data_IF_687605600555
#
_entry.id   IF_687605600555
#
_cell.length_a   1.000
_cell.length_b   1.000
_cell.length_c   1.000
_cell.angle_alpha   90.00
_cell.angle_beta   90.00
_cell.angle_gamma   90.00
#
_symmetry.space_group_name_H-M   'P 1'
#
loop_
_entity.id
_entity.type
_entity.pdbx_description
1 polymer ?
#
# COMPACT_ATOMS: atom_id res chain seq x y z
N UNK A 1 -18.47 41.38 -3.92
CA UNK A 1 -19.41 39.95 -3.70
C UNK A 1 -19.51 39.30 -4.92
N UNK A 2 -18.23 38.07 -4.57
CA UNK A 2 -18.70 37.55 -5.30
C UNK A 2 -19.70 36.18 -5.23
N UNK A 3 -20.83 36.13 -6.04
CA UNK A 3 -21.85 35.29 -6.05
C UNK A 3 -21.23 33.29 -6.08
N UNK A 4 -21.45 33.30 -4.50
CA UNK A 4 -21.13 32.18 -4.04
C UNK A 4 -22.10 30.89 -4.44
N UNK A 5 -22.15 30.37 -5.80
CA UNK A 5 -22.92 29.36 -6.14
C UNK A 5 -23.11 28.13 -5.30
N UNK A 6 -24.18 27.77 -5.06
CA UNK A 6 -24.50 26.82 -4.00
C UNK A 6 -24.92 25.40 -4.36
N UNK A 7 -24.20 24.09 -4.99
CA UNK A 7 -24.35 23.19 -5.91
C UNK A 7 -24.98 22.26 -4.75
N UNK A 8 -26.07 21.31 -4.74
CA UNK A 8 -26.54 20.15 -4.03
C UNK A 8 -26.25 18.86 -4.76
N UNK A 9 -25.70 17.95 -3.57
CA UNK A 9 -25.36 16.78 -4.24
C UNK A 9 -25.93 15.73 -3.12
N UNK A 10 -26.23 14.50 -3.32
CA UNK A 10 -26.76 13.30 -2.41
C UNK A 10 -25.22 13.44 -1.82
N UNK A 11 -24.30 12.90 -2.29
CA UNK A 11 -22.72 12.73 -1.72
C UNK A 11 -21.63 13.72 -2.54
N UNK A 12 -20.69 13.79 -1.46
CA UNK A 12 -19.25 14.86 -1.80
C UNK A 12 -18.45 13.84 -1.36
N UNK A 13 -17.62 13.57 -2.35
CA UNK A 13 -16.05 13.12 -1.99
C UNK A 13 -15.00 14.03 -2.25
N UNK A 14 -13.91 13.94 -0.55
CA UNK A 14 -13.01 14.52 -1.00
C UNK A 14 -11.53 13.83 -1.14
N UNK A 15 -10.99 13.89 -1.89
CA UNK A 15 -10.05 13.23 -2.72
C UNK A 15 -10.31 12.56 -3.99
N UNK A 16 -9.86 12.44 -4.95
CA UNK A 16 -10.07 11.43 -6.26
C UNK A 16 -9.03 10.40 -6.66
N UNK A 17 -8.70 10.29 -5.67
CA UNK A 17 -7.45 8.94 -5.29
C UNK A 17 -8.55 7.28 -5.75
N UNK A 18 -7.85 6.48 -5.70
CA UNK A 18 -8.59 5.16 -6.11
C UNK A 18 -9.73 4.88 -5.51
N UNK A 19 -9.40 5.34 -4.20
CA UNK A 19 -10.45 5.12 -3.13
C UNK A 19 -12.25 5.79 -3.59
N UNK A 20 -11.38 7.14 -3.66
CA UNK A 20 -12.52 8.11 -3.42
C UNK A 20 -13.27 8.07 -4.90
N UNK A 21 -12.65 7.68 -5.57
CA UNK A 21 -13.04 7.28 -7.27
C UNK A 21 -14.21 5.97 -7.05
N UNK A 22 -13.98 5.33 -6.39
CA UNK A 22 -14.31 4.12 -6.23
C UNK A 22 -15.77 4.36 -5.14
N UNK A 23 -15.78 5.16 -4.71
CA UNK A 23 -16.98 5.50 -3.71
C UNK A 23 -18.01 6.55 -4.44
N UNK A 24 -17.22 7.63 -5.51
CA UNK A 24 -18.06 7.91 -6.15
C UNK A 24 -18.96 7.50 -6.87
N UNK A 25 -18.10 6.47 -7.78
CA UNK A 25 -18.97 5.32 -8.60
C UNK A 25 -20.17 4.31 -7.96
N UNK A 26 -19.41 4.01 -6.86
CA UNK A 26 -20.58 3.38 -5.78
C UNK A 26 -21.87 4.10 -5.35
N UNK A 27 -21.38 5.30 -5.08
CA UNK A 27 -22.90 6.06 -4.85
C UNK A 27 -23.69 6.62 -5.63
N UNK A 28 -23.03 6.70 -7.39
CA UNK A 28 -23.06 7.05 -8.47
C UNK A 28 -24.46 5.58 -8.57
N UNK A 29 -23.65 4.63 -9.11
CA UNK A 29 -24.01 3.57 -9.29
C UNK A 29 -25.69 2.86 -8.32
N UNK A 30 -25.20 3.40 -7.38
CA UNK A 30 -27.16 3.45 -6.40
C UNK A 30 -27.60 4.42 -6.38
N UNK A 31 -27.92 5.22 -7.90
CA UNK A 31 -28.85 6.48 -7.51
C UNK A 31 -28.64 7.85 -7.14
N UNK A 32 -27.05 7.96 -6.37
CA UNK A 32 -27.70 9.30 -6.10
C UNK A 32 -26.77 9.79 -6.72
N UNK A 33 -26.88 11.05 -6.54
CA UNK A 33 -25.95 12.38 -7.12
C UNK A 33 -25.08 12.64 -6.36
N UNK A 34 -23.61 12.43 -7.29
CA UNK A 34 -22.33 12.55 -6.64
C UNK A 34 -21.20 13.47 -7.27
N UNK A 35 -21.31 14.16 -6.09
CA UNK A 35 -19.64 14.74 -6.75
C UNK A 35 -18.45 14.74 -6.19
N UNK A 36 -16.87 14.77 -7.07
CA UNK A 36 -15.73 14.10 -6.06
C UNK A 36 -14.69 16.02 -6.29
N UNK A 37 -14.16 15.72 -5.34
CA UNK A 37 -13.18 16.90 -5.09
C UNK A 37 -11.38 16.45 -5.19
N UNK A 38 -10.84 16.97 -6.05
CA UNK A 38 -9.14 16.56 -6.08
C UNK A 38 -8.43 18.14 -6.82
N UNK A 39 -7.70 18.23 -6.12
CA UNK A 39 -6.09 19.69 -5.66
C UNK A 39 -5.76 19.47 -6.42
N UNK A 40 -4.75 18.13 -6.89
CA UNK A 40 -4.23 17.74 -7.95
C UNK A 40 -4.43 16.71 -9.13
N UNK A 41 -4.31 15.67 -9.62
CA UNK A 41 -4.35 14.79 -10.78
C UNK A 41 -5.40 13.87 -10.24
N UNK A 42 -6.62 13.58 -10.86
CA UNK A 42 -7.64 12.33 -10.92
C UNK A 42 -7.17 11.17 -10.78
N UNK A 43 -7.24 10.07 -9.81
CA UNK A 43 -6.53 9.05 -10.05
C UNK A 43 -5.49 8.84 -8.68
N UNK A 44 -4.95 10.01 -7.89
CA UNK A 44 -4.21 10.52 -6.48
C UNK A 44 -2.86 9.57 -6.78
N UNK A 45 -2.12 9.33 -5.64
CA UNK A 45 -1.03 8.72 -5.88
C UNK A 45 -0.45 7.49 -6.16
N UNK A 46 -1.48 6.70 -6.15
CA UNK A 46 -1.42 5.43 -6.54
C UNK A 46 -0.97 5.04 -7.72
N UNK A 47 -1.65 5.64 -8.83
CA UNK A 47 -1.52 5.85 -9.97
C UNK A 47 0.06 6.44 -10.84
N UNK A 48 -0.26 7.82 -9.94
CA UNK A 48 1.34 8.75 -10.63
C UNK A 48 2.48 8.54 -9.68
N UNK A 49 2.13 8.25 -8.94
CA UNK A 49 3.61 8.30 -7.82
C UNK A 49 3.98 7.46 -6.78
N UNK A 50 3.09 6.30 -7.06
CA UNK A 50 3.51 4.84 -5.55
C UNK A 50 3.46 3.66 -6.41
N UNK A 51 2.02 3.25 -6.44
CA UNK A 51 1.71 1.57 -6.75
C UNK A 51 1.98 1.48 -8.18
N UNK A 52 1.52 1.86 -9.26
CA UNK A 52 2.09 1.84 -10.94
C UNK A 52 2.92 2.18 -10.92
N UNK A 53 3.99 3.56 -10.79
CA UNK A 53 5.38 3.47 -11.26
C UNK A 53 6.12 2.61 -10.30
N UNK A 54 6.37 2.31 -9.34
CA UNK A 54 7.19 1.84 -8.20
C UNK A 54 7.06 -0.21 -8.90
N UNK A 55 5.86 -0.37 -9.31
CA UNK A 55 5.67 -1.84 -9.95
C UNK A 55 6.44 -1.97 -11.34
N UNK A 56 6.34 -0.92 -11.97
CA UNK A 56 6.82 -0.52 -13.22
C UNK A 56 8.35 -0.58 -13.31
N UNK A 57 9.06 -0.33 -12.15
CA UNK A 57 10.29 -0.04 -11.83
C UNK A 57 10.65 -1.54 -11.37
N UNK A 58 10.22 -2.16 -10.62
CA UNK A 58 10.59 -3.44 -10.16
C UNK A 58 10.34 -4.48 -10.95
N UNK A 59 9.12 -4.50 -11.91
CA UNK A 59 9.03 -6.10 -12.86
C UNK A 59 9.89 -6.07 -13.45
N UNK A 60 10.83 -5.15 -14.12
CA UNK A 60 12.32 -5.55 -15.24
C UNK A 60 13.08 -6.27 -14.38
N UNK A 61 12.89 -5.98 -13.11
CA UNK A 61 13.85 -6.41 -12.16
C UNK A 61 13.71 -7.87 -11.63
N UNK A 62 12.70 -8.06 -11.11
CA UNK A 62 11.77 -9.11 -11.08
C UNK A 62 12.60 -10.38 -12.05
N UNK A 63 11.48 -10.11 -13.44
CA UNK A 63 11.76 -10.71 -14.62
C UNK A 63 13.10 -10.60 -14.94
N UNK A 64 14.14 -9.80 -14.82
CA UNK A 64 15.64 -10.42 -15.06
C UNK A 64 16.03 -11.20 -14.49
N UNK A 65 15.69 -11.16 -12.76
CA UNK A 65 15.87 -12.15 -11.25
C UNK A 65 15.70 -13.89 -12.11
N UNK A 66 14.38 -13.96 -12.17
CA UNK A 66 14.16 -14.90 -12.83
C UNK A 66 14.56 -15.33 -14.28
N UNK A 67 14.94 -14.90 -15.08
CA UNK A 67 15.55 -15.11 -16.03
C UNK A 67 17.38 -15.31 -15.81
N UNK A 68 17.78 -15.16 -14.76
CA UNK A 68 18.94 -15.63 -14.39
C UNK A 68 18.93 -16.90 -13.79
N UNK A 69 17.73 -17.69 -13.36
CA UNK A 69 17.86 -18.47 -12.51
C UNK A 69 17.39 -19.88 -13.29
N UNK A 70 17.16 -19.39 -14.60
CA UNK A 70 17.07 -20.48 -15.58
C UNK A 70 18.11 -20.89 -16.72
N UNK A 71 18.62 -22.38 -16.19
CA UNK A 71 19.99 -22.44 -17.66
C UNK A 71 19.01 -22.02 -19.24
N UNK A 72 19.72 -22.08 -19.81
CA UNK A 72 18.76 -21.64 -21.20
C UNK A 72 18.75 -19.99 -21.16
N UNK A 73 18.43 -19.13 -20.49
CA UNK A 73 18.73 -18.30 -20.55
C UNK A 73 19.81 -17.25 -20.38
N UNK A 74 20.53 -17.63 -19.95
CA UNK A 74 21.83 -17.13 -19.57
C UNK A 74 22.66 -16.57 -20.49
N UNK A 75 22.87 -16.70 -21.91
CA UNK A 75 23.52 -16.08 -22.75
C UNK A 75 22.62 -14.72 -23.05
N UNK A 76 21.54 -14.62 -22.78
CA UNK A 76 20.34 -13.53 -23.02
C UNK A 76 20.53 -12.25 -21.73
N UNK A 77 20.74 -12.80 -20.40
CA UNK A 77 20.42 -11.83 -19.47
C UNK A 77 21.76 -11.53 -18.73
N UNK A 78 22.84 -11.46 -19.72
CA UNK A 78 23.94 -11.45 -18.82
C UNK A 78 24.49 -9.95 -18.48
N UNK A 79 23.35 -8.82 -19.43
CA UNK A 79 24.06 -7.58 -18.82
C UNK A 79 23.08 -6.45 -17.76
N UNK A 80 23.30 -6.16 -17.38
CA UNK A 80 23.22 -4.41 -16.44
C UNK A 80 21.47 -4.26 -16.98
N UNK A 81 20.34 -3.92 -16.36
CA UNK A 81 19.04 -3.43 -17.23
C UNK A 81 19.38 -2.17 -18.32
N UNK A 82 18.36 -2.09 -19.20
CA UNK A 82 18.56 -0.44 -19.52
C UNK A 82 17.96 0.23 -18.88
N UNK A 83 18.68 0.99 -17.94
CA UNK A 83 17.83 2.14 -17.20
C UNK A 83 17.11 2.96 -17.86
N UNK A 84 17.32 3.72 -18.99
CA UNK A 84 16.33 4.72 -19.41
C UNK A 84 15.70 4.03 -20.06
N UNK A 85 15.34 2.63 -20.89
CA UNK A 85 14.02 2.24 -21.16
C UNK A 85 13.26 1.81 -20.10
N UNK A 86 13.67 1.53 -18.84
CA UNK A 86 13.12 0.62 -17.62
C UNK A 86 12.40 2.51 -16.62
N UNK A 87 13.08 3.59 -17.13
CA UNK A 87 12.28 5.21 -16.39
C UNK A 87 11.14 5.24 -17.63
N UNK A 88 11.62 5.48 -18.95
CA UNK A 88 10.61 5.04 -19.86
C UNK A 88 9.62 4.84 -19.51
N UNK A 89 9.52 3.37 -19.40
CA UNK A 89 8.28 2.88 -19.26
C UNK A 89 7.35 3.10 -17.71
N UNK A 90 8.62 3.10 -16.91
CA UNK A 90 7.75 4.00 -15.82
C UNK A 90 6.76 5.02 -16.01
N UNK A 91 7.49 6.09 -16.74
CA UNK A 91 6.67 7.25 -17.29
C UNK A 91 5.49 7.18 -18.33
N UNK A 92 5.37 5.83 -18.92
CA UNK A 92 3.81 5.43 -19.86
C UNK A 92 3.08 4.68 -18.70
N UNK A 93 3.28 4.45 -17.66
CA UNK A 93 2.68 3.34 -16.69
C UNK A 93 1.92 4.56 -15.87
N UNK A 94 2.64 5.68 -15.58
CA UNK A 94 2.78 7.05 -14.59
C UNK A 94 1.91 8.12 -15.60
N UNK A 95 1.01 7.62 -16.87
CA UNK A 95 0.68 7.95 -17.99
C UNK A 95 1.32 9.88 -18.52
N UNK A 96 2.65 9.76 -17.89
CA UNK A 96 3.55 10.97 -18.19
C UNK A 96 2.76 12.12 -16.65
N UNK A 97 2.01 11.64 -15.85
CA UNK A 97 1.75 12.75 -14.78
C UNK A 97 0.12 13.43 -15.67
N UNK A 98 -0.26 12.93 -16.82
CA UNK A 98 -1.36 13.31 -17.24
C UNK A 98 -3.19 12.79 -16.62
N UNK A 99 -3.59 13.26 -16.14
CA UNK A 99 -5.23 12.79 -15.72
C UNK A 99 -6.00 12.62 -16.64
N UNK A 100 -5.95 12.55 -18.14
CA UNK A 100 -7.03 12.77 -18.69
C UNK A 100 -8.29 11.99 -19.13
N UNK A 101 -7.53 10.58 -18.84
CA UNK A 101 -7.98 8.99 -18.77
C UNK A 101 -8.77 8.91 -17.75
N UNK A 102 -8.25 9.46 -16.35
CA UNK A 102 -9.26 9.09 -15.40
C UNK A 102 -10.48 10.12 -14.88
N UNK A 103 -10.31 11.64 -15.63
CA UNK A 103 -10.68 12.85 -15.73
C UNK A 103 -12.37 12.29 -16.56
N UNK A 104 -11.93 11.83 -17.69
CA UNK A 104 -12.90 11.42 -19.01
C UNK A 104 -13.69 10.04 -18.53
N UNK A 105 -12.76 8.94 -17.71
CA UNK A 105 -13.78 7.78 -16.76
C UNK A 105 -14.69 8.30 -15.53
N UNK A 106 -14.50 9.07 -14.64
CA UNK A 106 -15.33 10.31 -14.13
C UNK A 106 -16.50 11.05 -15.04
N UNK A 107 -16.28 11.28 -15.89
CA UNK A 107 -17.23 11.65 -16.77
C UNK A 107 -18.05 10.72 -17.32
N UNK A 108 -17.65 9.67 -18.12
CA UNK A 108 -18.36 8.49 -18.05
C UNK A 108 -18.99 7.77 -17.55
N UNK A 109 -18.69 7.86 -16.43
CA UNK A 109 -19.46 7.39 -14.66
C UNK A 109 -20.45 8.62 -14.39
N UNK A 110 -20.83 9.72 -14.90
CA UNK A 110 -21.89 10.53 -14.34
C UNK A 110 -21.20 10.99 -13.64
N UNK A 111 -19.87 10.92 -12.55
CA UNK A 111 -19.48 11.62 -11.42
C UNK A 111 -19.20 13.55 -12.13
N UNK A 112 -19.33 14.29 -10.96
CA UNK A 112 -19.26 15.52 -11.54
C UNK A 112 -17.86 16.21 -10.67
N UNK A 113 -17.00 16.38 -11.61
CA UNK A 113 -15.35 16.17 -10.39
C UNK A 113 -15.60 18.15 -10.59
N UNK A 114 -15.02 18.45 -9.22
CA UNK A 114 -14.54 19.84 -9.10
C UNK A 114 -12.95 19.86 -8.84
N UNK A 115 -12.17 20.90 -9.73
CA UNK A 115 -11.04 20.43 -9.82
C UNK A 115 -10.94 21.81 -8.51
N UNK A 116 -9.92 21.96 -7.52
CA UNK A 116 -9.50 23.00 -6.40
C UNK A 116 -9.31 22.22 -5.31
N UNK A 117 -8.97 22.66 -4.36
CA UNK A 117 -8.52 22.40 -2.63
C UNK A 117 -10.25 22.54 -2.04
N UNK A 118 -10.45 21.12 -1.58
CA UNK A 118 -11.91 21.08 -1.00
C UNK A 118 -11.16 20.99 0.49
N UNK A 119 -12.57 21.81 1.63
CA UNK A 119 -12.16 21.82 2.98
C UNK A 119 -14.09 21.66 3.40
N UNK A 120 -14.35 20.78 4.52
CA UNK A 120 -15.32 20.73 5.15
C UNK A 120 -15.31 22.61 5.99
N UNK A 121 -16.39 22.99 5.79
CA UNK A 121 -17.26 24.27 6.39
C UNK A 121 -18.36 24.22 6.67
N UNK A 122 -18.14 23.10 7.77
CA UNK A 122 -19.55 23.02 9.06
C UNK A 122 -19.91 21.55 8.20
N UNK A 123 -21.18 21.25 8.77
CA UNK A 123 -21.71 19.68 8.54
C UNK A 123 -22.50 19.74 7.40
N UNK A 124 -22.17 18.88 6.36
CA UNK A 124 -22.53 18.40 5.39
C UNK A 124 -22.11 19.41 3.87
N UNK A 125 -21.01 20.28 4.20
CA UNK A 125 -20.67 21.77 3.32
C UNK A 125 -19.54 21.17 3.15
N UNK A 126 -19.04 21.28 1.41
CA UNK A 126 -17.41 21.29 1.56
C UNK A 126 -17.37 22.64 0.54
N UNK A 127 -16.48 23.92 0.41
CA UNK A 127 -16.06 24.60 -0.26
C UNK A 127 -14.54 23.95 -0.98
N UNK A 128 -14.72 24.15 -2.73
CA UNK A 128 -13.43 24.24 -3.08
C UNK A 128 -13.35 25.19 -3.59
N UNK A 129 -12.16 25.43 -3.36
CA UNK A 129 -11.20 26.65 -3.79
C UNK A 129 -10.07 26.40 -5.26
N UNK A 130 -10.38 26.45 -6.64
CA UNK A 130 -10.09 26.66 -7.45
C UNK A 130 -8.73 26.86 -7.48
N UNK A 131 -7.81 26.71 -8.96
CA UNK A 131 -6.30 27.62 -8.91
C UNK A 131 -6.71 29.08 -9.02
N UNK A 132 -7.53 29.32 -9.72
CA UNK A 132 -7.86 30.88 -9.94
C UNK A 132 -8.26 31.44 -8.69
N UNK A 133 -8.69 30.84 -8.10
CA UNK A 133 -9.19 31.22 -6.65
C UNK A 133 -10.84 31.37 -6.76
N UNK A 134 -11.36 30.96 -7.55
CA UNK A 134 -12.55 30.74 -7.43
C UNK A 134 -13.16 29.49 -5.92
N UNK A 135 -14.27 29.81 -5.72
CA UNK A 135 -14.32 29.04 -4.32
C UNK A 135 -15.99 28.83 -4.52
N UNK A 136 -16.32 27.46 -4.82
CA UNK A 136 -17.76 27.17 -5.06
C UNK A 136 -17.74 26.14 -3.60
N UNK A 137 -19.67 26.42 -3.33
CA UNK A 137 -20.01 25.73 -2.21
C UNK A 137 -20.48 24.80 -3.07
N UNK A 138 -20.50 23.09 -2.09
CA UNK A 138 -21.27 22.18 -2.39
C UNK A 138 -21.72 21.40 -1.16
N UNK A 139 -22.73 21.54 -1.35
CA UNK A 139 -23.71 20.49 -0.15
C UNK A 139 -24.08 19.50 -0.26
N UNK A 140 -24.06 17.99 0.90
CA UNK A 140 -24.22 17.07 0.53
C UNK A 140 -25.69 16.82 1.18
N UNK A 141 -26.55 16.02 0.93
CA UNK A 141 -27.93 15.77 1.65
C UNK A 141 -27.73 14.70 2.16
N UNK A 142 -26.80 13.36 1.89
CA UNK A 142 -26.59 12.21 2.81
C UNK A 142 -25.27 12.01 2.95
N UNK A 143 -24.70 12.18 2.63
CA UNK A 143 -23.20 11.83 3.06
C UNK A 143 -22.10 12.86 2.15
N UNK A 144 -20.74 12.99 3.04
CA UNK A 144 -19.29 13.42 2.68
C UNK A 144 -18.34 12.26 2.80
N UNK A 145 -17.28 12.15 1.95
CA UNK A 145 -16.88 11.14 2.33
C UNK A 145 -15.17 11.64 2.21
N UNK A 146 -14.61 10.85 3.18
CA UNK A 146 -13.01 11.73 3.19
C UNK A 146 -12.51 10.76 2.65
N UNK A 147 -11.69 10.93 1.33
CA UNK A 147 -10.74 9.91 1.04
C UNK A 147 -9.15 10.35 0.53
N UNK A 148 -8.74 11.42 1.65
CA UNK A 148 -7.56 12.44 0.96
C UNK A 148 -6.38 12.10 1.25
N UNK A 149 -6.14 10.28 1.84
CA UNK A 149 -5.15 9.40 1.52
C UNK A 149 -3.89 9.82 2.48
N UNK A 150 -2.70 9.91 2.52
CA UNK A 150 -1.87 10.35 3.32
C UNK A 150 -0.46 10.67 2.69
N UNK A 151 0.29 11.59 3.04
CA UNK A 151 1.62 11.88 2.53
C UNK A 151 2.93 11.04 3.45
N UNK A 152 4.11 11.27 2.72
CA UNK A 152 5.40 10.63 3.35
C UNK A 152 5.71 11.52 4.50
N UNK A 153 5.43 10.43 5.47
CA UNK A 153 6.28 11.26 7.22
C UNK A 153 7.56 11.65 7.00
N UNK A 154 7.94 12.79 7.15
CA UNK A 154 9.69 13.13 6.89
C UNK A 154 9.69 13.27 8.89
N UNK A 155 10.87 13.17 9.28
CA UNK A 155 11.39 12.94 10.48
C UNK A 155 12.00 14.65 10.82
N UNK A 156 11.14 15.16 11.97
CA UNK A 156 12.63 16.13 12.16
C UNK A 156 13.86 16.26 12.74
N UNK A 157 14.45 16.45 11.80
CA UNK A 157 16.34 16.57 12.09
C UNK A 157 16.56 17.75 11.21
N UNK A 158 17.95 18.18 11.27
CA UNK A 158 18.60 18.87 11.22
C UNK A 158 19.55 18.81 9.68
N UNK A 159 18.80 20.18 9.06
CA UNK A 159 19.14 20.17 7.68
C UNK A 159 18.42 19.79 6.82
N UNK A 160 16.89 18.88 7.25
CA UNK A 160 15.95 17.87 5.83
C UNK A 160 15.99 18.85 4.72
N UNK A 161 15.14 19.87 5.58
CA UNK A 161 14.72 20.65 4.41
C UNK A 161 16.15 21.64 2.89
N UNK A 162 16.95 21.74 3.44
CA UNK A 162 18.25 21.97 2.85
C UNK A 162 18.64 20.76 1.66
N UNK A 163 18.54 19.40 2.15
CA UNK A 163 18.53 18.29 1.27
C UNK A 163 17.55 17.93 0.19
N UNK A 164 16.64 18.49 0.18
CA UNK A 164 15.03 18.02 -0.47
C UNK A 164 15.02 16.98 -0.53
N UNK A 165 15.40 15.96 0.85
CA UNK A 165 14.99 14.51 0.67
C UNK A 165 14.10 13.74 -0.73
N UNK A 166 14.37 12.80 -0.72
CA UNK A 166 13.54 11.82 -2.21
C UNK A 166 12.17 11.30 -0.97
N UNK A 167 11.52 11.36 -1.37
CA UNK A 167 9.94 10.52 -0.74
C UNK A 167 9.65 9.40 -1.77
N UNK A 168 8.42 9.11 -1.60
CA UNK A 168 7.96 8.16 -2.44
C UNK A 168 7.98 8.80 -3.61
N UNK A 169 7.15 9.66 -3.64
CA UNK A 169 6.64 10.12 -4.96
C UNK A 169 8.64 10.42 -5.49
N UNK A 170 9.45 11.13 -5.11
CA UNK A 170 10.69 11.29 -5.84
C UNK A 170 11.30 10.07 -6.16
N UNK A 171 11.24 9.20 -4.98
CA UNK A 171 11.87 7.90 -5.84
C UNK A 171 11.55 6.52 -6.69
N UNK A 172 9.79 7.46 -7.00
CA UNK A 172 9.15 6.46 -7.99
C UNK A 172 9.08 7.53 -9.29
N UNK A 173 9.51 8.94 -9.55
CA UNK A 173 9.19 10.04 -10.30
C UNK A 173 10.85 10.58 -10.91
N UNK A 174 11.69 9.98 -10.24
CA UNK A 174 13.13 10.60 -10.22
C UNK A 174 13.69 10.26 -12.33
N UNK A 175 13.99 11.09 -12.82
CA UNK A 175 14.47 10.87 -14.20
C UNK A 175 15.48 10.78 -14.89
N UNK A 176 16.78 9.97 -13.22
CA UNK A 176 17.63 9.71 -13.94
C UNK A 176 18.57 8.84 -12.85
N UNK A 177 19.24 7.53 -12.69
CA UNK A 177 19.36 6.42 -11.76
C UNK A 177 20.45 7.54 -11.47
N UNK A 178 20.76 7.61 -9.78
CA UNK A 178 21.87 8.31 -8.73
C UNK A 178 22.97 7.16 -8.73
N UNK A 179 24.69 7.97 -8.80
CA UNK A 179 25.06 6.90 -8.35
C UNK A 179 25.56 6.47 -7.59
N UNK A 180 25.20 6.95 -6.74
CA UNK A 180 25.09 6.82 -4.95
C UNK A 180 23.74 7.04 -4.19
N UNK A 181 22.83 6.80 -3.58
CA UNK A 181 21.35 5.98 -3.06
C UNK A 181 21.61 5.72 -1.46
N UNK A 182 21.14 7.27 -0.58
CA UNK A 182 20.56 6.44 0.97
C UNK A 182 19.24 6.26 0.89
N UNK A 183 19.17 5.00 1.57
CA UNK A 183 17.76 4.79 1.74
C UNK A 183 17.26 4.81 3.35
N UNK A 184 16.59 5.40 3.65
CA UNK A 184 16.42 5.28 5.17
C UNK A 184 14.83 4.78 5.73
N UNK A 185 15.19 3.70 6.59
CA UNK A 185 13.91 2.98 6.50
C UNK A 185 13.97 1.80 6.58
N UNK A 186 12.93 0.80 6.72
CA UNK A 186 13.08 -1.11 6.85
C UNK A 186 11.84 -1.53 6.10
N UNK A 187 11.01 -0.43 5.78
CA UNK A 187 9.12 -0.76 5.77
C UNK A 187 9.23 -1.27 3.98
N UNK A 188 8.41 -1.34 3.51
CA UNK A 188 7.84 -1.24 2.08
C UNK A 188 8.52 -0.70 0.97
N UNK A 189 8.13 0.63 1.32
CA UNK A 189 8.91 1.88 0.41
C UNK A 189 10.34 1.51 0.15
N UNK A 190 11.17 0.72 1.46
CA UNK A 190 12.24 1.13 1.87
C UNK A 190 13.05 -0.14 0.89
N UNK A 191 12.66 -1.07 1.27
CA UNK A 191 12.87 -2.34 0.36
C UNK A 191 12.96 -2.54 -1.29
N UNK A 192 11.66 -1.87 -1.56
CA UNK A 192 11.16 -2.01 -2.83
C UNK A 192 11.96 -1.28 -3.63
N UNK A 193 11.91 0.31 -2.82
CA UNK A 193 13.40 1.47 -3.80
C UNK A 193 14.91 0.77 -3.55
N UNK A 194 14.84 0.01 -2.48
CA UNK A 194 16.44 -0.87 -2.47
C UNK A 194 16.60 -1.25 -3.42
N UNK A 195 15.65 -2.36 -4.13
CA UNK A 195 15.82 -2.97 -5.39
C UNK A 195 15.76 -2.48 -6.15
N UNK A 196 14.74 -1.88 -6.49
CA UNK A 196 14.99 -1.25 -7.57
C UNK A 196 15.77 -0.53 -8.12
N UNK A 197 16.44 0.56 -7.55
CA UNK A 197 17.48 1.63 -7.41
C UNK A 197 19.24 0.77 -7.67
N UNK A 198 18.86 -0.35 -6.56
CA UNK A 198 19.64 -1.11 -6.81
C UNK A 198 20.43 -1.85 -8.19
N UNK A 199 19.45 -2.39 -8.92
CA UNK A 199 19.04 -3.05 -9.84
C UNK A 199 19.35 -2.38 -10.75
N UNK A 200 19.18 -1.06 -11.04
CA UNK A 200 19.16 -0.22 -12.34
C UNK A 200 20.55 0.76 -12.29
N UNK A 201 21.12 0.32 -11.24
CA UNK A 201 22.61 0.63 -11.23
C UNK A 201 23.05 1.61 -10.05
N UNK A 202 22.41 2.03 -8.83
CA UNK A 202 22.89 2.67 -7.85
C UNK A 202 23.38 2.41 -6.85
N UNK A 203 24.61 2.58 -5.99
CA UNK A 203 25.23 2.26 -5.42
C UNK A 203 24.09 2.23 -4.16
N UNK A 204 23.48 1.47 -2.83
CA UNK A 204 22.31 1.68 -2.05
C UNK A 204 23.12 1.60 -1.12
N UNK A 205 22.84 2.48 0.09
CA UNK A 205 22.86 2.16 1.39
C UNK A 205 21.59 2.52 2.08
N UNK A 206 21.28 1.65 2.67
CA UNK A 206 19.93 0.75 3.44
C UNK A 206 20.42 0.91 4.70
N UNK A 207 19.81 2.46 5.52
CA UNK A 207 19.85 2.15 6.61
C UNK A 207 18.07 2.41 7.35
N UNK A 208 18.75 1.29 8.69
CA UNK A 208 17.34 0.73 9.47
C UNK A 208 17.19 1.34 10.93
N UNK A 209 16.82 1.70 11.83
CA UNK A 209 16.74 2.28 12.82
C UNK A 209 16.59 0.73 13.95
N UNK A 210 15.24 -0.18 13.28
CA UNK A 210 15.18 -1.68 13.83
C UNK A 210 16.44 -2.57 13.78
N UNK A 211 16.03 -3.66 14.60
CA UNK A 211 16.98 -5.40 14.03
C UNK A 211 16.41 -5.55 12.61
N UNK A 212 15.54 -5.47 12.23
CA UNK A 212 15.28 -5.94 10.50
C UNK A 212 14.26 -5.54 9.76
N UNK A 213 14.38 -5.90 8.23
CA UNK A 213 13.41 -5.59 7.42
C UNK A 213 11.96 -5.69 7.75
N UNK A 214 11.12 -5.14 6.66
CA UNK A 214 9.69 -5.87 7.12
C UNK A 214 9.30 -6.32 8.42
N UNK A 215 9.37 -5.21 9.47
CA UNK A 215 9.26 -5.78 10.54
C UNK A 215 7.51 -6.12 11.07
N UNK A 216 6.64 -5.59 9.67
CA UNK A 216 5.46 -6.34 10.34
C UNK A 216 5.02 -7.42 9.81
N UNK A 217 5.84 -7.97 9.06
CA UNK A 217 5.91 -9.60 8.73
C UNK A 217 6.50 -10.13 9.03
N UNK A 218 6.24 -11.56 9.12
CA UNK A 218 7.00 -12.91 9.97
C UNK A 218 8.00 -12.52 9.83
N UNK A 219 9.20 -12.87 10.95
CA UNK A 219 10.63 -12.07 10.79
C UNK A 219 11.30 -12.76 9.80
N UNK A 220 11.20 -13.95 9.18
CA UNK A 220 11.69 -14.74 8.05
C UNK A 220 11.84 -14.11 7.12
N UNK A 221 10.35 -13.68 6.17
CA UNK A 221 10.56 -12.27 5.16
C UNK A 221 11.32 -11.31 5.34
N UNK A 222 11.76 -10.36 6.50
CA UNK A 222 12.79 -10.00 6.41
C UNK A 222 14.21 -10.07 6.53
N UNK A 223 14.64 -11.56 6.93
CA UNK A 223 15.87 -12.10 6.86
C UNK A 223 16.29 -12.44 5.77
N UNK A 224 15.07 -13.02 4.49
CA UNK A 224 15.28 -13.28 3.57
C UNK A 224 15.30 -12.17 2.42
N UNK A 225 14.80 -11.54 2.67
CA UNK A 225 15.00 -9.73 1.75
C UNK A 225 16.19 -9.41 1.87
N UNK A 226 16.49 -9.05 3.17
CA UNK A 226 17.77 -8.41 3.84
C UNK A 226 18.59 -9.37 3.21
N UNK A 227 18.99 -10.60 3.01
CA UNK A 227 19.79 -11.47 2.87
C UNK A 227 20.07 -11.17 1.16
N UNK A 228 18.97 -11.50 0.08
CA UNK A 228 18.88 -10.65 -0.88
C UNK A 228 19.51 -10.08 -1.75
N UNK A 229 18.78 -8.74 -1.05
CA UNK A 229 19.30 -7.31 -1.19
C UNK A 229 21.23 -7.41 -0.94
N UNK A 230 21.50 -7.62 -0.13
CA UNK A 230 23.11 -8.16 0.69
C UNK A 230 23.85 -8.68 -0.59
N UNK A 231 23.26 -9.65 -1.03
CA UNK A 231 23.68 -10.61 -2.39
C UNK A 231 23.87 -9.63 -3.76
N UNK A 232 22.71 -8.80 -3.84
CA UNK A 232 22.27 -7.95 -4.53
C UNK A 232 23.74 -6.46 -4.79
N UNK A 233 24.45 -6.89 -3.60
CA UNK A 233 25.15 -5.54 -3.20
C UNK A 233 25.05 -4.36 -2.76
N UNK A 234 23.83 -4.31 -2.65
CA UNK A 234 23.27 -3.24 -1.19
C UNK A 234 23.76 -3.45 0.22
N UNK A 235 24.92 -2.05 0.49
CA UNK A 235 24.92 -1.79 1.69
C UNK A 235 23.38 -2.08 2.82
N UNK A 236 23.23 -2.85 3.37
CA UNK A 236 22.34 -3.11 4.82
C UNK A 236 23.04 -2.84 6.12
N UNK A 237 22.22 -1.77 6.41
CA UNK A 237 22.72 -1.59 8.38
C UNK A 237 21.52 -1.23 8.80
N UNK A 238 21.52 -2.41 9.81
CA UNK A 238 20.58 -2.44 10.99
C UNK A 238 21.33 -1.76 12.47
N UNK A 239 20.38 -1.28 13.20
CA UNK A 239 20.27 -0.18 14.17
C UNK A 239 20.65 1.14 13.90
N UNK A 240 20.73 1.59 12.86
CA UNK A 240 21.24 2.36 11.91
C UNK A 240 21.00 3.87 12.26
N UNK A 241 20.41 4.84 12.67
CA UNK A 241 19.63 6.06 12.78
C UNK A 241 20.26 7.47 12.01
N UNK A 242 20.13 7.87 11.29
CA UNK A 242 20.33 9.57 10.72
C UNK A 242 19.91 10.65 11.92
N UNK A 243 20.98 11.04 12.33
CA UNK A 243 21.04 12.67 13.59
C UNK A 243 20.78 13.48 12.39
N UNK A 244 21.53 13.66 11.46
CA UNK A 244 21.48 15.32 10.53
C UNK A 244 21.82 15.13 9.20
N UNK A 245 21.47 15.50 8.32
CA UNK A 245 22.03 15.52 6.54
C UNK A 245 22.31 17.22 6.48
N UNK A 246 22.90 17.40 5.42
CA UNK A 246 23.27 18.82 5.07
C UNK A 246 23.89 18.04 3.44
N UNK A 247 23.65 19.14 2.58
CA UNK A 247 24.04 19.28 1.20
C UNK A 247 25.18 20.22 1.06
N UNK A 248 26.57 19.00 1.20
CA UNK A 248 28.36 19.91 0.84
C UNK A 248 28.04 19.61 -0.65
N UNK A 249 28.73 20.97 -1.23
CA UNK A 249 29.05 20.95 -2.91
C UNK A 249 28.56 20.30 -4.19
N UNK A 250 26.91 19.83 -2.87
CA UNK A 250 26.07 19.30 -4.19
C UNK A 250 25.59 17.59 -3.95
N UNK A 251 26.66 17.25 -3.03
CA UNK A 251 26.29 15.89 -2.49
C UNK A 251 25.39 16.13 -1.04
N UNK A 252 24.39 14.84 -0.81
CA UNK A 252 23.82 15.05 0.32
C UNK A 252 25.32 14.20 1.45
N UNK A 253 25.06 14.67 2.91
CA UNK A 253 25.97 13.99 3.98
C UNK A 253 24.81 13.54 4.58
N UNK A 254 24.49 12.25 4.98
CA UNK A 254 23.77 11.84 6.10
C UNK A 254 24.80 11.87 7.77
N UNK A 255 25.05 12.28 8.13
CA UNK A 255 24.80 11.58 9.74
C UNK A 255 24.61 10.75 10.78
N UNK A 256 24.92 9.82 11.14
CA UNK A 256 24.83 8.69 11.95
C UNK A 256 24.52 8.86 13.51
N UNK A 257 24.07 8.10 14.14
CA UNK A 257 23.93 7.94 15.46
C UNK A 257 25.37 8.03 16.11
N UNK A 258 26.26 6.98 15.54
CA UNK A 258 28.04 6.86 15.87
C UNK A 258 28.71 8.12 15.11
N UNK A 259 28.20 9.07 14.52
CA UNK A 259 29.02 10.04 14.12
C UNK A 259 29.69 9.72 12.46
N UNK A 260 29.42 8.70 12.17
CA UNK A 260 30.18 8.03 10.50
C UNK A 260 28.84 9.11 9.68
N UNK A 261 30.19 9.61 8.69
CA UNK A 261 29.40 10.55 7.81
C UNK A 261 28.96 9.44 6.32
N UNK A 262 27.83 9.57 6.08
CA UNK A 262 28.32 8.60 4.82
C UNK A 262 27.39 9.95 3.37
N UNK A 263 27.88 9.52 2.42
CA UNK A 263 27.84 10.54 0.92
C UNK A 263 27.28 9.63 0.26
N UNK A 264 26.52 10.21 -0.51
CA UNK A 264 25.28 10.18 -1.53
C UNK A 264 25.41 11.15 -1.74
N UNK A 265 23.97 11.06 -3.63
CA UNK A 265 23.85 11.85 -4.91
C UNK A 265 22.33 12.45 -4.22
N UNK A 266 21.32 11.41 -3.91
CA UNK A 266 20.33 11.70 -2.72
C UNK A 266 20.01 10.65 -1.39
N UNK A 267 18.79 11.27 -0.88
CA UNK A 267 18.97 10.51 -0.13
C UNK A 267 16.78 10.44 0.23
N UNK A 268 16.45 8.82 0.47
CA UNK A 268 15.34 9.18 0.41
C UNK A 268 14.43 8.68 2.33
N UNK A 269 13.47 9.14 2.06
CA UNK A 269 12.94 8.74 3.55
C UNK A 269 11.91 8.19 3.21
N UNK A 270 11.94 7.11 4.05
CA UNK A 270 10.89 5.85 3.61
C UNK A 270 10.19 5.40 4.83
N UNK A 271 10.21 6.27 6.64
CA UNK A 271 9.73 5.77 7.31
C UNK A 271 8.24 5.88 7.64
N UNK A 272 7.71 6.29 7.42
CA UNK A 272 6.23 6.11 7.33
C UNK A 272 5.18 7.14 6.59
N UNK A 273 4.14 7.13 7.02
CA UNK A 273 3.01 8.21 6.05
C UNK A 273 2.27 8.94 7.37
N UNK A 274 2.13 10.22 6.97
CA UNK A 274 1.22 10.99 7.89
C UNK A 274 -0.07 11.03 7.30
N UNK A 275 -1.25 11.27 7.55
CA UNK A 275 -2.76 11.46 7.23
C UNK A 275 -2.79 12.62 6.65
N UNK A 276 -3.41 13.08 5.45
CA UNK A 276 -3.98 14.58 4.61
C UNK A 276 -5.02 15.20 4.84
N UNK A 277 -5.04 15.29 6.59
CA UNK A 277 -6.39 15.69 7.01
C UNK A 277 -5.94 16.94 7.68
N UNK A 278 -5.19 17.78 7.62
CA UNK A 278 -4.20 18.74 8.12
C UNK A 278 -5.20 20.40 7.46
N UNK A 279 -5.25 20.25 6.19
CA UNK A 279 -6.21 21.61 5.79
C UNK A 279 -7.32 21.44 5.28
N UNK A 280 -8.02 19.91 5.89
CA UNK A 280 -9.36 20.16 5.03
C UNK A 280 -10.63 20.28 6.09
N UNK A 281 -10.60 21.11 7.14
CA UNK A 281 -11.45 21.72 7.67
C UNK A 281 -12.00 21.01 8.54
N UNK A 282 -11.79 19.97 9.15
CA UNK A 282 -11.97 19.39 10.52
C UNK A 282 -12.82 19.81 11.52
N UNK A 283 -11.61 21.17 11.87
CA UNK A 283 -12.07 21.81 13.12
C UNK A 283 -13.32 22.38 12.83
N UNK A 284 -14.12 22.69 11.70
CA UNK A 284 -15.24 23.42 11.58
C UNK A 284 -16.33 22.48 11.53
N UNK A 285 -16.12 21.14 12.15
CA UNK A 285 -16.52 19.86 12.52
C UNK A 285 -16.79 19.01 13.51
N UNK A 286 -15.28 19.53 14.71
CA UNK A 286 -15.39 19.64 15.89
C UNK A 286 -14.21 18.39 15.79
N UNK A 287 -13.84 18.17 14.81
CA UNK A 287 -12.71 17.07 14.77
C UNK A 287 -10.49 18.08 14.62
N UNK A 288 -9.99 17.02 15.21
CA UNK A 288 -8.71 17.76 15.17
C UNK A 288 -7.90 17.60 13.74
N UNK A 289 -7.43 19.17 12.98
CA UNK A 289 -6.61 19.13 12.15
C UNK A 289 -5.53 18.24 11.66
N UNK A 290 -5.36 17.37 10.96
CA UNK A 290 -4.01 16.30 11.05
C UNK A 290 -3.74 15.27 11.48
N UNK A 291 -5.23 14.93 11.96
CA UNK A 291 -5.37 13.68 12.99
C UNK A 291 -6.04 12.67 11.75
N UNK A 292 -5.67 11.86 12.23
CA UNK A 292 -5.99 10.23 11.52
C UNK A 292 -7.52 10.59 11.91
N UNK A 293 -8.49 9.98 11.21
CA UNK A 293 -9.76 9.48 11.37
C UNK A 293 -10.14 8.63 11.72
N UNK A 294 -10.43 8.12 13.17
CA UNK A 294 -11.57 7.13 13.52
C UNK A 294 -12.69 6.72 13.06
N UNK A 295 -12.94 5.89 12.62
CA UNK A 295 -14.00 4.77 12.20
C UNK A 295 -14.59 4.03 12.58
N UNK A 296 -15.75 3.57 12.29
CA UNK A 296 -17.15 2.48 12.77
C UNK A 296 -16.73 1.43 11.22
N UNK A 297 -17.47 0.13 12.11
CA UNK A 297 -17.26 -0.96 10.41
C UNK A 297 -18.24 -0.30 9.96
N UNK A 298 -18.94 0.53 9.68
CA UNK A 298 -19.79 1.24 8.65
C UNK A 298 -18.53 2.17 8.25
N UNK A 299 -17.31 2.69 8.00
CA UNK A 299 -16.55 3.48 7.55
C UNK A 299 -16.86 4.40 7.65
N UNK A 300 -17.94 4.49 9.08
CA UNK A 300 -18.61 6.38 9.98
C UNK A 300 -18.01 6.80 10.82
N UNK A 301 -17.36 8.08 10.93
CA UNK A 301 -17.17 9.00 11.87
C UNK A 301 -17.86 8.84 12.81
N UNK A 302 -17.38 8.52 14.34
CA UNK A 302 -18.46 8.81 15.29
C UNK A 302 -18.60 9.64 15.71
N UNK A 303 -19.92 9.82 16.08
CA UNK A 303 -20.43 11.11 16.90
C UNK A 303 -21.28 11.91 15.54
N UNK A 304 -21.33 11.61 14.18
CA UNK A 304 -21.47 12.17 12.63
C UNK A 304 -22.65 11.41 12.70
N UNK A 305 -23.52 11.45 11.50
CA UNK A 305 -24.37 10.86 10.62
C UNK A 305 -24.11 10.52 9.29
N UNK A 306 -23.04 11.36 8.74
CA UNK A 306 -23.27 12.32 7.46
C UNK A 306 -21.22 12.27 6.71
N UNK A 307 -20.51 11.89 7.94
CA UNK A 307 -19.24 11.90 7.67
C UNK A 307 -18.90 10.84 7.64
N UNK A 308 -18.30 10.07 6.31
CA UNK A 308 -16.94 8.80 6.36
C UNK A 308 -15.99 9.11 6.30
N UNK A 309 -14.91 8.36 6.77
CA UNK A 309 -13.65 7.98 6.27
C UNK A 309 -13.24 6.77 5.81
N UNK A 310 -12.49 6.87 4.00
CA UNK A 310 -11.93 5.48 3.92
C UNK A 310 -10.77 5.61 3.07
N UNK A 311 -10.07 4.72 2.88
CA UNK A 311 -8.61 4.20 2.51
C UNK A 311 -7.82 4.99 3.61
N UNK A 312 -6.81 5.18 3.26
CA UNK A 312 -5.34 5.38 4.33
C UNK A 312 -5.67 6.77 5.41
N UNK A 313 -5.98 7.61 5.15
CA UNK A 313 -6.83 8.75 6.22
C UNK A 313 -7.12 8.21 7.29
N UNK A 314 -8.14 6.79 7.27
CA UNK A 314 -8.51 6.12 8.67
C UNK A 314 -7.78 5.24 9.84
N UNK A 315 -6.33 5.18 8.83
CA UNK A 315 -5.30 4.36 9.47
C UNK A 315 -5.82 2.91 9.38
N UNK A 316 -7.07 2.20 9.05
CA UNK A 316 -7.23 0.97 9.76
C UNK A 316 -6.18 -0.16 8.19
N UNK A 317 -6.35 0.21 7.47
CA UNK A 317 -5.22 -0.30 6.14
C UNK A 317 -4.42 0.42 5.27
N UNK A 318 -3.54 0.33 5.29
CA UNK A 318 -2.91 1.52 4.08
C UNK A 318 -2.79 0.82 2.73
N UNK A 319 -3.18 0.39 2.23
CA UNK A 319 -3.25 -0.40 0.94
C UNK A 319 -4.74 -0.11 0.12
N UNK A 320 -4.10 -0.09 -1.32
CA UNK A 320 -5.07 0.52 -2.12
C UNK A 320 -6.08 -0.02 -1.84
N UNK A 321 -6.31 -1.53 -2.66
CA UNK A 321 -6.94 -2.58 -2.76
C UNK A 321 -7.72 -2.99 -1.65
N UNK A 322 -7.76 -2.27 -0.04
CA UNK A 322 -8.24 -2.57 0.89
C UNK A 322 -8.71 -1.58 1.19
N UNK A 323 -8.41 -0.15 0.58
CA UNK A 323 -9.55 1.28 0.68
C UNK A 323 -10.35 0.60 -0.22
N UNK A 324 -9.88 0.55 -1.68
CA UNK A 324 -11.43 -0.16 -2.31
C UNK A 324 -12.03 -0.81 -1.84
N UNK A 325 -12.22 -2.21 -1.40
CA UNK A 325 -12.98 -2.96 -0.20
C UNK A 325 -13.66 -1.94 0.40
N UNK A 326 -13.19 -1.00 1.62
CA UNK A 326 -13.60 0.02 2.29
C UNK A 326 -14.67 1.18 1.53
N UNK A 327 -14.25 1.17 -0.02
CA UNK A 327 -15.32 2.21 -0.55
C UNK A 327 -16.41 1.16 -1.21
N UNK A 328 -16.02 -0.23 -1.55
CA UNK A 328 -17.48 -0.67 -1.11
C UNK A 328 -18.82 -0.80 -0.62
N UNK A 329 -18.31 -0.78 0.72
CA UNK A 329 -18.80 -1.21 1.82
C UNK A 329 -19.34 0.23 2.14
N UNK A 330 -18.49 1.58 2.31
CA UNK A 330 -19.10 3.22 2.83
C UNK A 330 -20.72 3.33 1.58
N UNK A 331 -20.05 3.10 0.35
CA UNK A 331 -20.94 2.98 -0.92
C UNK A 331 -22.44 2.53 -0.41
N UNK A 332 -22.21 0.97 -0.08
CA UNK A 332 -23.57 0.20 0.29
C UNK A 332 -24.12 1.03 1.36
N UNK A 333 -23.68 1.19 2.47
CA UNK A 333 -23.83 1.78 3.55
C UNK A 333 -24.54 2.90 3.68
N UNK A 334 -23.89 4.15 3.00
CA UNK A 334 -24.63 5.25 1.87
C UNK A 334 -25.62 5.09 1.02
N UNK A 335 -25.65 4.31 -0.02
CA UNK A 335 -26.71 4.00 -0.24
C UNK A 335 -27.86 3.20 0.50
N UNK A 336 -28.10 2.69 1.12
CA UNK A 336 -29.14 2.23 1.80
C UNK A 336 -29.17 2.74 3.35
N UNK A 337 -29.38 3.71 3.60
CA UNK A 337 -29.48 4.47 4.57
C UNK A 337 -30.07 5.92 3.64
N UNK A 338 -29.55 6.23 2.72
CA UNK A 338 -30.55 7.20 1.58
C UNK A 338 -31.54 6.47 0.70
N UNK A 339 -31.98 5.44 1.24
CA UNK A 339 -33.55 4.60 1.07
C UNK A 339 -33.89 4.16 2.11
N UNK A 340 -33.63 4.40 3.50
CA UNK A 340 -34.00 4.28 3.95
C UNK A 340 -33.92 2.28 4.40
N UNK A 341 -32.88 1.59 4.04
CA UNK A 341 -32.57 -0.04 3.88
C UNK A 341 -32.44 -0.53 5.39
N UNK A 342 -32.36 -1.52 6.08
CA UNK A 342 -31.94 -1.69 6.99
C UNK A 342 -30.61 -2.32 6.58
N UNK A 343 -29.80 -1.83 7.80
CA UNK A 343 -28.29 -1.82 7.63
C UNK A 343 -27.91 -3.62 8.26
N UNK A 344 -26.83 -4.18 7.81
CA UNK A 344 -26.18 -5.74 8.22
C UNK A 344 -24.92 -5.51 8.50
N UNK A 345 -24.75 -4.53 9.35
CA UNK A 345 -23.42 -4.21 10.25
C UNK A 345 -22.89 -5.27 11.29
N UNK A 346 -23.35 -6.46 10.98
CA UNK A 346 -22.32 -7.74 11.70
C UNK A 346 -21.30 -8.06 11.22
N UNK A 347 -20.44 -8.57 11.53
CA UNK A 347 -19.68 -9.30 11.34
C UNK A 347 -19.79 -10.04 10.20
N UNK A 348 -18.66 -9.70 8.70
CA UNK A 348 -19.09 -10.46 7.61
C UNK A 348 -20.28 -9.81 6.67
N UNK A 349 -21.12 -9.26 7.65
CA UNK A 349 -22.46 -8.99 6.98
C UNK A 349 -22.43 -7.97 5.46
N UNK A 350 -23.34 -7.44 4.94
CA UNK A 350 -22.92 -6.86 3.95
C UNK A 350 -23.15 -5.15 3.73
N UNK A 351 -22.61 -4.45 5.16
CA UNK A 351 -22.52 -3.30 5.45
C UNK A 351 -21.38 -3.21 6.71
N UNK A 352 -20.60 -4.26 6.42
CA UNK A 352 -19.41 -4.22 7.46
C UNK A 352 -17.94 -4.38 7.09
N UNK A 353 -17.06 -3.40 7.34
CA UNK A 353 -15.70 -3.48 6.63
C UNK A 353 -14.85 -4.46 7.63
N UNK A 354 -15.53 -5.84 7.77
CA UNK A 354 -14.75 -6.54 8.80
C UNK A 354 -13.51 -7.25 8.02
N UNK A 355 -13.22 -7.32 6.74
CA UNK A 355 -12.14 -7.47 6.45
C UNK A 355 -11.10 -7.18 6.37
N UNK A 356 -10.89 -5.43 7.34
CA UNK A 356 -9.65 -4.95 7.76
C UNK A 356 -9.13 -5.04 9.05
N UNK A 357 -9.83 -6.24 9.78
CA UNK A 357 -9.60 -6.75 11.03
C UNK A 357 -8.42 -8.10 10.65
N UNK A 358 -9.05 -9.29 9.40
CA UNK A 358 -8.51 -10.37 9.95
C UNK A 358 -8.46 -10.53 8.42
N UNK A 359 -8.19 -9.91 7.14
CA UNK A 359 -7.82 -10.57 5.86
C UNK A 359 -7.07 -9.50 4.96
N UNK A 360 -6.50 -8.37 5.61
CA UNK A 360 -5.53 -7.94 4.72
C UNK A 360 -4.52 -8.15 4.19
N UNK A 361 -4.62 -8.55 2.79
CA UNK A 361 -3.45 -9.49 1.88
C UNK A 361 -2.50 -8.20 1.56
N UNK A 362 -1.38 -8.51 1.35
CA UNK A 362 -0.15 -7.48 1.42
C UNK A 362 1.15 -8.10 0.08
N UNK A 363 1.17 -7.56 -0.50
CA UNK A 363 2.63 -8.12 -1.28
C UNK A 363 3.94 -7.14 -1.20
N UNK A 364 5.57 -7.39 -1.15
CA UNK A 364 6.08 -6.42 -1.47
C UNK A 364 7.00 -7.11 -2.27
N UNK A 365 6.91 -6.32 -3.02
CA UNK A 365 7.92 -6.56 -4.54
C UNK A 365 9.06 -6.33 -4.79
N UNK A 366 9.59 -6.81 -3.41
CA UNK A 366 11.29 -7.38 -4.10
C UNK A 366 11.43 -8.51 -4.44
N UNK A 367 12.88 -8.98 -4.80
CA UNK A 367 13.63 -9.99 -5.18
C UNK A 367 14.19 -10.79 -4.40
N UNK A 368 13.61 -11.67 -3.51
CA UNK A 368 12.40 -12.57 -3.96
C UNK A 368 11.20 -11.65 -3.10
N UNK A 369 9.97 -11.82 -3.81
CA UNK A 369 9.03 -11.35 -3.32
C UNK A 369 8.46 -11.54 -1.54
N UNK A 370 7.60 -10.95 -1.00
CA UNK A 370 7.26 -10.98 0.49
C UNK A 370 5.66 -10.83 0.20
N UNK A 371 5.13 -11.82 0.44
CA UNK A 371 3.65 -11.82 0.69
C UNK A 371 2.89 -12.31 2.12
N UNK A 372 1.94 -11.70 2.57
CA UNK A 372 0.99 -11.95 3.89
C UNK A 372 -0.21 -11.93 3.77
N UNK A 373 -0.67 -12.36 4.08
CA UNK A 373 -2.73 -12.23 4.66
C UNK A 373 -2.83 -12.54 6.08
N UNK A 374 -3.75 -11.53 6.89
CA UNK A 374 -3.97 -11.65 8.42
C UNK A 374 -3.09 -11.92 9.00
N UNK A 375 -3.06 -11.82 10.24
CA UNK A 375 -2.34 -11.94 12.03
C UNK A 375 -0.82 -13.01 11.52
N UNK A 376 0.30 -12.23 11.60
CA UNK A 376 1.86 -13.28 11.74
C UNK A 376 1.35 -14.03 13.47
N UNK A 377 2.35 -14.63 13.46
CA UNK A 377 2.25 -15.56 14.87
C UNK A 377 2.29 -14.48 15.64
N UNK A 378 2.93 -13.49 15.77
CA UNK A 378 2.79 -12.96 16.76
C UNK A 378 1.88 -11.69 17.54
N UNK A 379 1.38 -11.55 16.37
CA UNK A 379 0.47 -10.91 16.85
C UNK A 379 -1.01 -11.61 16.89
N UNK A 380 -0.96 -12.60 16.40
CA UNK A 380 -2.28 -13.55 17.06
C UNK A 380 -2.03 -13.77 18.38
N UNK A 381 -1.08 -14.48 18.52
CA UNK A 381 -0.94 -14.64 20.49
C UNK A 381 -0.52 -13.63 21.51
N UNK A 382 -0.14 -11.89 20.85
CA UNK A 382 -0.75 -11.11 21.45
C UNK A 382 -2.17 -10.77 21.71
N UNK A 383 -3.07 -11.14 20.36
CA UNK A 383 -4.67 -11.00 20.46
C UNK A 383 -5.43 -11.89 21.41
N UNK A 384 -4.38 -12.90 21.90
CA UNK A 384 -4.51 -13.98 22.91
C UNK A 384 -5.43 -15.21 22.02
N UNK A 385 -4.86 -15.56 20.98
CA UNK A 385 -5.60 -16.63 20.10
C UNK A 385 -4.78 -17.86 20.72
N UNK A 386 -4.93 -19.01 21.00
CA UNK A 386 -4.53 -20.17 21.08
C UNK A 386 -4.15 -20.31 19.35
N UNK A 387 -2.82 -20.36 19.46
CA UNK A 387 -2.64 -20.77 17.88
C UNK A 387 -0.94 -21.27 17.69
N UNK A 388 -0.43 -22.02 16.59
CA UNK A 388 0.09 -22.88 16.15
C UNK A 388 0.75 -22.16 14.98
N UNK A 389 2.33 -22.13 14.42
CA UNK A 389 2.71 -21.85 13.29
C UNK A 389 3.03 -23.19 12.77
N UNK A 390 3.32 -23.23 11.54
CA UNK A 390 3.47 -24.32 10.54
C UNK A 390 4.30 -23.46 9.45
N UNK A 391 5.71 -24.25 9.26
CA UNK A 391 6.79 -23.54 8.22
C UNK A 391 6.87 -24.45 7.51
N UNK A 392 6.87 -24.99 6.40
CA UNK A 392 7.49 -25.02 5.10
C UNK A 392 8.33 -24.32 4.32
N UNK A 393 9.81 -25.04 3.61
CA UNK A 393 10.02 -24.51 3.08
C UNK A 393 10.10 -24.62 1.66
N UNK A 394 9.77 -24.26 0.92
CA UNK A 394 9.33 -24.02 -0.81
C UNK A 394 10.47 -25.33 -1.56
N UNK A 395 11.33 -25.70 -1.00
CA UNK A 395 12.23 -26.49 -1.75
C UNK A 395 12.01 -27.80 -1.79
N UNK A 396 10.91 -28.16 -0.88
CA UNK A 396 10.07 -29.55 -0.78
C UNK A 396 8.86 -29.62 -1.93
N UNK A 397 8.59 -28.53 -2.74
CA UNK A 397 7.71 -28.09 -3.65
C UNK A 397 8.03 -28.31 -4.50
N UNK A 398 7.48 -29.38 -5.67
CA UNK A 398 7.73 -30.11 -6.83
C UNK A 398 7.96 -28.67 -7.77
N UNK A 399 6.79 -27.50 -7.88
CA UNK A 399 6.53 -26.80 -8.79
C UNK A 399 7.51 -25.61 -8.36
N UNK A 400 8.09 -25.49 -7.47
CA UNK A 400 9.14 -24.07 -7.31
C UNK A 400 10.42 -24.14 -7.74
N UNK A 401 10.94 -26.07 -7.84
CA UNK A 401 12.13 -26.71 -8.83
C UNK A 401 12.48 -26.26 -10.13
N UNK A 402 10.50 -25.54 -11.00
CA UNK A 402 10.62 -25.08 -12.45
C UNK A 402 11.19 -23.64 -12.11
N UNK A 403 10.96 -23.01 -11.23
CA UNK A 403 11.06 -21.50 -10.87
C UNK A 403 12.70 -21.16 -11.10
N UNK A 404 13.54 -22.07 -10.57
CA UNK A 404 15.20 -22.24 -10.75
C UNK A 404 15.63 -23.20 -9.96
N UNK A 405 16.98 -23.33 -9.94
CA UNK A 405 17.29 -24.73 -9.59
C UNK A 405 18.04 -23.80 -8.01
N UNK A 406 17.30 -25.21 -6.99
CA UNK A 406 17.58 -23.96 -5.59
C UNK A 406 16.96 -22.94 -5.15
N UNK A 407 16.02 -23.03 -5.53
CA UNK A 407 14.92 -22.14 -5.40
C UNK A 407 14.74 -22.20 -3.78
N UNK A 408 14.92 -20.87 -3.22
CA UNK A 408 14.94 -19.85 -1.47
C UNK A 408 13.75 -19.36 -1.40
N UNK A 409 13.14 -20.05 -0.54
CA UNK A 409 11.47 -19.73 -0.12
C UNK A 409 11.48 -20.06 1.17
N UNK A 410 10.32 -19.51 1.89
CA UNK A 410 9.52 -20.01 2.92
C UNK A 410 7.62 -19.56 2.58
N UNK A 411 7.37 -21.11 3.28
CA UNK A 411 6.13 -20.31 3.77
C UNK A 411 5.82 -20.77 5.18
N UNK A 412 4.74 -19.82 5.76
CA UNK A 412 3.89 -20.05 7.37
C UNK A 412 2.71 -20.02 7.25
N UNK A 413 1.62 -20.99 7.76
CA UNK A 413 0.33 -20.80 8.30
C UNK A 413 0.44 -20.84 9.53
N UNK A 414 -0.53 -19.55 10.14
CA UNK A 414 -0.70 -19.47 11.64
C UNK A 414 -2.15 -20.12 11.74
N UNK A 415 -2.28 -21.17 12.35
CA UNK A 415 -3.55 -22.25 12.97
C UNK A 415 -4.24 -21.94 14.01
N UNK A 416 -5.25 -21.45 14.19
CA UNK A 416 -5.95 -21.57 15.82
C UNK A 416 -6.56 -21.97 16.38
N UNK A 417 -6.20 -23.32 16.73
CA UNK A 417 -6.38 -24.54 17.67
C UNK A 417 -7.81 -24.72 17.84
N UNK A 418 -8.25 -23.43 18.31
CA UNK A 418 -9.84 -23.21 19.26
C UNK A 418 -11.04 -23.82 18.04
N UNK A 419 -10.54 -22.65 17.13
CA UNK A 419 -11.61 -22.66 15.91
C UNK A 419 -11.31 -23.25 14.50
N UNK A 420 -10.09 -24.14 14.43
CA UNK A 420 -9.07 -24.84 13.31
C UNK A 420 -9.68 -24.11 11.98
N UNK A 421 -9.05 -22.91 11.74
CA UNK A 421 -8.96 -22.25 10.98
C UNK A 421 -7.37 -21.43 11.06
N UNK A 422 -7.25 -20.80 9.59
CA UNK A 422 -6.15 -20.03 9.48
C UNK A 422 -6.21 -18.33 9.85
N UNK A 423 -5.99 -18.19 10.73
CA UNK A 423 -5.59 -16.47 11.14
C UNK A 423 -4.49 -15.50 10.42
N UNK A 424 -3.77 -15.91 9.82
CA UNK A 424 -3.03 -15.47 9.03
C UNK A 424 -1.73 -16.60 8.40
N UNK A 425 -1.56 -16.31 6.79
CA UNK A 425 -0.48 -16.43 6.22
C UNK A 425 0.77 -15.83 5.55
N UNK A 426 2.12 -16.35 5.23
CA UNK A 426 3.35 -15.47 4.92
C UNK A 426 4.11 -16.28 3.74
N UNK A 427 4.71 -15.97 2.85
CA UNK A 427 5.24 -16.29 1.72
C UNK A 427 5.74 -15.50 1.64
N UNK A 428 7.60 -16.07 1.17
CA UNK A 428 8.56 -15.10 0.48
C UNK A 428 9.16 -16.73 -0.41
N UNK A 429 9.32 -16.07 -1.33
CA UNK A 429 9.77 -16.17 -2.73
C UNK A 429 9.69 -16.35 -3.97
N UNK A 430 10.02 -16.45 -4.58
CA UNK A 430 9.83 -16.17 -6.17
C UNK A 430 8.18 -16.71 -6.39
N UNK A 431 7.74 -15.76 -7.51
CA UNK A 431 6.14 -16.12 -8.01
C UNK A 431 5.07 -15.95 -6.73
N UNK A 432 5.38 -15.73 -5.50
CA UNK A 432 4.76 -15.82 -4.47
C UNK A 432 3.13 -14.42 -4.07
N UNK A 433 3.68 -13.58 -5.50
CA UNK A 433 2.75 -12.49 -4.69
C UNK A 433 1.05 -12.74 -5.28
N UNK A 434 1.48 -13.72 -6.25
CA UNK A 434 -0.12 -14.23 -6.93
C UNK A 434 -1.17 -15.24 -5.90
N UNK A 435 0.19 -16.26 -4.99
CA UNK A 435 -0.22 -17.41 -4.16
C UNK A 435 -0.91 -16.51 -3.06
N UNK A 436 -0.43 -15.28 -2.65
CA UNK A 436 -1.64 -14.87 -1.19
C UNK A 436 -3.09 -14.89 -1.79
N UNK A 437 -3.52 -14.70 -2.77
CA UNK A 437 -4.70 -14.72 -2.97
C UNK A 437 -5.71 -16.00 -2.41
N UNK A 438 -4.78 -16.79 -2.75
CA UNK A 438 -5.30 -18.20 -1.78
C UNK A 438 -5.34 -18.39 -0.74
N UNK A 439 -4.31 -17.69 0.13
CA UNK A 439 -4.69 -17.86 1.51
C UNK A 439 -5.66 -16.36 2.00
N UNK A 440 -5.85 -15.30 0.90
CA UNK A 440 -6.97 -14.49 1.62
C UNK A 440 -8.08 -14.94 1.47
N UNK A 441 -8.79 -16.13 0.11
CA UNK A 441 -10.01 -16.67 0.60
C UNK A 441 -9.97 -17.70 1.49
N UNK A 442 -8.91 -18.20 2.25
CA UNK A 442 -8.96 -19.10 3.19
C UNK A 442 -9.69 -18.58 4.80
N UNK A 443 -8.36 -17.05 4.91
CA UNK A 443 -8.40 -16.09 5.91
C UNK A 443 -9.59 -15.69 6.30
N UNK A 444 -10.19 -15.16 5.04
CA UNK A 444 -11.54 -14.42 4.88
C UNK A 444 -12.67 -15.16 4.78
N UNK A 445 -12.81 -16.56 4.72
CA UNK A 445 -13.59 -17.37 4.78
C UNK A 445 -13.65 -17.79 5.57
N UNK A 446 -12.84 -17.66 6.97
CA UNK A 446 -12.47 -18.85 7.92
C UNK A 446 -12.76 -19.98 7.59
N UNK A 447 -12.32 -20.61 6.50
CA UNK A 447 -11.83 -21.79 5.92
C UNK A 447 -11.70 -23.32 7.01
N UNK A 448 -12.52 -23.99 7.40
CA UNK A 448 -12.01 -24.89 8.46
C UNK A 448 -10.95 -25.77 7.96
N UNK A 449 -10.00 -25.94 8.61
CA UNK A 449 -9.31 -27.16 7.94
C UNK A 449 -9.43 -28.64 7.62
N UNK A 450 -10.21 -29.32 7.68
CA UNK A 450 -11.36 -30.27 7.24
C UNK A 450 -11.48 -29.86 5.98
N UNK A 451 -11.85 -28.86 5.85
CA UNK A 451 -12.90 -28.25 4.56
C UNK A 451 -11.06 -27.76 3.59
N UNK A 452 -9.96 -26.88 3.61
CA UNK A 452 -9.14 -26.74 3.14
C UNK A 452 -8.34 -28.28 3.16
N UNK A 453 -8.42 -29.37 3.73
CA UNK A 453 -7.60 -30.48 3.11
C UNK A 453 -8.37 -31.10 1.35
N UNK A 454 -9.53 -30.91 1.13
CA UNK A 454 -10.04 -30.74 0.22
C UNK A 454 -9.69 -30.00 -1.18
N UNK A 455 -9.44 -28.66 -0.78
CA UNK A 455 -8.88 -28.15 -1.98
C UNK A 455 -7.32 -28.77 -2.17
N UNK A 456 -7.50 -29.73 -3.48
CA UNK A 456 -6.54 -29.27 -4.56
C UNK A 456 -6.11 -28.54 -5.19
N UNK A 457 -4.24 -28.41 -4.39
CA UNK A 457 -3.74 -27.76 -5.57
C UNK A 457 -3.04 -28.68 -6.81
N UNK A 458 -3.30 -27.64 -8.32
CA UNK A 458 -2.69 -28.05 -9.37
C UNK A 458 -1.17 -28.53 -9.09
N UNK A 459 -0.53 -29.52 -9.93
CA UNK A 459 0.67 -30.26 -9.90
C UNK A 459 1.30 -29.84 -11.11
N UNK A 460 2.21 -29.40 -11.58
CA UNK A 460 3.24 -28.91 -10.59
C UNK A 460 3.25 -27.41 -10.54
N UNK A 461 3.06 -26.38 -9.39
CA UNK A 461 2.16 -25.36 -8.93
C UNK A 461 3.33 -24.98 -7.99
N UNK A 462 3.23 -24.00 -7.35
CA UNK A 462 3.77 -23.46 -6.13
C UNK A 462 2.74 -23.71 -5.03
N UNK A 463 1.43 -23.48 -5.34
CA UNK A 463 0.01 -24.14 -4.95
C UNK A 463 0.25 -25.06 -3.61
N UNK A 464 1.39 -26.39 -4.26
CA UNK A 464 1.77 -27.27 -4.15
C UNK A 464 1.97 -27.09 -2.38
N UNK A 465 2.22 -25.86 -2.32
CA UNK A 465 2.69 -25.52 -0.46
C UNK A 465 1.73 -25.47 0.21
N UNK A 466 0.44 -25.49 0.25
CA UNK A 466 -0.71 -25.61 0.90
C UNK A 466 -0.62 -27.21 1.05
N UNK A 467 -0.41 -28.37 0.47
CA UNK A 467 -0.52 -29.63 0.56
C UNK A 467 0.89 -29.93 1.62
N UNK A 468 2.14 -29.49 1.53
CA UNK A 468 2.74 -29.62 2.46
C UNK A 468 2.81 -28.66 3.91
N UNK A 469 2.00 -27.78 3.82
CA UNK A 469 1.73 -26.84 5.03
C UNK A 469 0.64 -27.86 5.74
N UNK A 470 -0.34 -28.03 5.27
CA UNK A 470 -1.17 -29.20 5.56
C UNK A 470 -0.62 -30.40 6.13
N UNK A 471 0.36 -31.34 5.55
CA UNK A 471 0.83 -32.68 5.73
C UNK A 471 1.58 -32.04 7.48
N UNK A 472 2.60 -30.88 7.22
CA UNK A 472 2.77 -30.48 8.41
C UNK A 472 2.37 -30.38 9.59
N UNK A 473 1.49 -29.92 9.47
CA UNK A 473 0.30 -29.51 10.54
C UNK A 473 -0.61 -31.10 10.79
N UNK A 474 -0.66 -32.14 10.40
CA UNK A 474 -1.33 -33.00 10.95
C UNK A 474 0.03 -34.13 11.48
N UNK A 475 1.01 -33.97 10.86
CA UNK A 475 2.34 -34.85 11.46
C UNK A 475 3.26 -34.54 12.45
N UNK A 476 2.33 -33.00 13.27
CA UNK A 476 3.14 -32.43 14.30
C UNK A 476 2.00 -31.99 15.13
#
# INVERSE_FOLDING_TARGET
MTETETIAYDVVVLGAGPVGENAADRTHAAGLSTAIVESELVGGECSYWACMPSKALLRPVIAQADARRLPGLAPANQGPLDAEAVLARRNDFASHWKDDGQAAWLDGAGVALYRGHGRLAGPRTVTVTAEDGTVTTLTARQAVVVATGTSAQLPDLPGLDEVRPWTSREATSAQTVPDRLIVVGGGVVATEMATAWQALGSHVTLLVRGKGLLSRMEPFAGELVAQSLTEAGVDVRTGTSVESVARENGTVVAVTGTGERIEADEILFATGRAPQSDDIGLDTVGLEPGSWLEVDDTLQVPGTDWLYAIGDVNHRALLTHQGKYQARIAGAVIAARASDAPLDDAPWGAHAATADHYAVPQVVFTDPEAAAVGMSLAEAEQAGHRVRAVDVDFGSVAGASLYGDGYKGRARMVVDLDEEILRGVTFVGPGVGELVQSATVAVAGQVPLDRLWHVVPPFPTLSEVWLRLLEAYRDN
#
